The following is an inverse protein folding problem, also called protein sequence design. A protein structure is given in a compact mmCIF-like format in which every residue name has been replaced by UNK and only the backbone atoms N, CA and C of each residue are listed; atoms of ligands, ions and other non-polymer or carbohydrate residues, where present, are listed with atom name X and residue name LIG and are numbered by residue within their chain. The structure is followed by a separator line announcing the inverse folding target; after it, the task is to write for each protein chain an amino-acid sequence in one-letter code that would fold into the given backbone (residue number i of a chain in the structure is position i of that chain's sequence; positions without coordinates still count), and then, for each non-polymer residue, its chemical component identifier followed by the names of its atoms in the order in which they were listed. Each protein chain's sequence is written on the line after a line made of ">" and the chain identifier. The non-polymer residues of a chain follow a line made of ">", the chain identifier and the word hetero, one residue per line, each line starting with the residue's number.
data_IF_282494674665
#
_entry.id   IF_282494674665
#
_cell.length_a   1.000
_cell.length_b   1.000
_cell.length_c   1.000
_cell.angle_alpha   90.00
_cell.angle_beta   90.00
_cell.angle_gamma   90.00
#
_symmetry.space_group_name_H-M   'P 1'
#
loop_
_entity.id
_entity.type
_entity.pdbx_description
1 polymer ?
#
# COMPACT_ATOMS: atom_id res chain seq x y z
N UNK A 1 10.18 -33.60 6.22
CA UNK A 1 8.51 -33.73 6.66
C UNK A 1 8.29 -33.18 5.65
N UNK A 2 6.59 -33.90 5.32
CA UNK A 2 5.71 -32.67 4.29
C UNK A 2 4.99 -31.74 5.15
N UNK A 3 4.84 -30.95 4.74
CA UNK A 3 3.81 -29.55 5.11
C UNK A 3 2.38 -30.04 4.87
N UNK A 4 1.59 -29.56 6.05
CA UNK A 4 0.47 -30.01 6.03
C UNK A 4 -0.39 -29.06 5.04
N UNK A 5 -1.59 -29.46 4.45
CA UNK A 5 -2.08 -28.06 3.25
C UNK A 5 -2.69 -27.68 4.64
N UNK A 6 -2.89 -25.84 4.43
CA UNK A 6 -3.69 -25.07 6.02
C UNK A 6 -4.88 -25.05 4.55
N UNK A 7 -6.40 -25.48 4.79
CA UNK A 7 -7.11 -24.66 3.99
C UNK A 7 -8.04 -23.46 5.07
N UNK A 8 -8.31 -22.56 4.44
CA UNK A 8 -8.91 -21.31 5.27
C UNK A 8 -10.40 -21.86 5.11
N UNK A 9 -10.93 -21.24 6.48
CA UNK A 9 -12.43 -21.92 6.41
C UNK A 9 -13.08 -21.53 5.71
N UNK A 10 -14.48 -22.12 5.13
CA UNK A 10 -15.35 -21.59 4.27
C UNK A 10 -15.85 -20.37 4.94
N UNK A 11 -16.22 -19.78 3.68
CA UNK A 11 -16.89 -18.38 3.92
C UNK A 11 -18.02 -18.17 3.21
N UNK A 12 -19.33 -17.49 3.60
CA UNK A 12 -20.12 -17.31 2.61
C UNK A 12 -20.16 -15.24 2.30
N UNK A 13 -19.54 -15.24 1.03
CA UNK A 13 -19.80 -13.46 0.52
C UNK A 13 -21.61 -13.55 0.41
N UNK A 14 -21.64 -12.13 1.13
CA UNK A 14 -23.09 -11.67 0.83
C UNK A 14 -23.25 -11.64 -0.76
N UNK A 15 -24.43 -11.36 -1.10
CA UNK A 15 -25.33 -11.15 -2.60
C UNK A 15 -24.50 -10.18 -2.80
N UNK A 16 -24.56 -8.90 -2.15
CA UNK A 16 -23.79 -7.33 -2.42
C UNK A 16 -22.42 -7.43 -2.35
N UNK A 17 -21.65 -8.06 -1.91
CA UNK A 17 -20.17 -8.21 -1.93
C UNK A 17 -20.29 -9.04 -3.36
N UNK A 18 -20.84 -9.72 -3.45
CA UNK A 18 -20.74 -11.33 -4.66
C UNK A 18 -20.82 -10.19 -5.87
N UNK A 19 -22.31 -9.26 -6.05
CA UNK A 19 -22.05 -8.46 -7.27
C UNK A 19 -21.34 -7.18 -7.01
N UNK A 20 -21.03 -6.99 -6.30
CA UNK A 20 -20.02 -5.56 -6.24
C UNK A 20 -18.64 -6.00 -7.37
N UNK A 21 -18.60 -7.46 -6.79
CA UNK A 21 -16.77 -7.65 -7.16
C UNK A 21 -17.01 -8.62 -8.64
N UNK A 22 -18.11 -8.21 -9.32
CA UNK A 22 -18.20 -9.13 -10.84
C UNK A 22 -18.86 -10.67 -10.79
N UNK A 23 -19.46 -11.01 -9.44
CA UNK A 23 -20.50 -11.58 -9.32
C UNK A 23 -19.79 -13.24 -9.67
N UNK A 24 -18.94 -13.48 -9.28
CA UNK A 24 -18.05 -14.55 -9.42
C UNK A 24 -18.10 -15.28 -7.80
N UNK A 25 -18.38 -16.55 -7.76
CA UNK A 25 -18.65 -17.02 -5.93
C UNK A 25 -16.93 -17.15 -5.22
N UNK A 26 -16.27 -17.70 -6.41
CA UNK A 26 -15.18 -18.09 -5.60
C UNK A 26 -14.02 -16.82 -5.48
N UNK A 27 -14.31 -15.68 -6.21
CA UNK A 27 -13.76 -14.26 -6.19
C UNK A 27 -14.13 -13.62 -5.03
N UNK A 28 -15.40 -13.30 -3.95
CA UNK A 28 -16.46 -13.25 -3.37
C UNK A 28 -15.72 -14.23 -2.28
N UNK A 29 -16.13 -15.62 -2.15
CA UNK A 29 -15.48 -15.86 -1.27
C UNK A 29 -14.01 -16.03 -0.83
N UNK A 30 -13.39 -16.02 -1.73
CA UNK A 30 -11.62 -15.41 -1.55
C UNK A 30 -10.80 -14.32 -0.71
N UNK A 31 -12.17 -13.47 -1.06
CA UNK A 31 -12.04 -12.25 -0.35
C UNK A 31 -12.87 -11.87 1.04
N UNK A 32 -13.76 -12.72 1.12
CA UNK A 32 -14.19 -12.94 2.97
C UNK A 32 -13.01 -13.57 3.51
N UNK A 33 -12.53 -14.17 3.07
CA UNK A 33 -11.16 -15.21 3.47
C UNK A 33 -10.33 -14.45 3.94
N UNK A 34 -10.03 -13.12 3.16
CA UNK A 34 -9.06 -12.86 3.30
C UNK A 34 -9.52 -11.11 4.67
N UNK A 35 -10.35 -11.34 4.93
CA UNK A 35 -10.94 -10.08 5.78
C UNK A 35 -11.81 -8.98 4.93
N UNK A 36 -12.02 -8.90 3.94
CA UNK A 36 -12.51 -7.69 2.87
C UNK A 36 -13.88 -8.84 2.62
N UNK A 37 -14.67 -8.38 3.70
CA UNK A 37 -15.93 -8.63 3.77
C UNK A 37 -16.77 -7.86 3.52
N UNK A 38 -16.90 -6.49 3.01
CA UNK A 38 -18.18 -5.77 2.50
C UNK A 38 -17.15 -5.25 1.49
N UNK A 39 -18.50 -4.49 0.67
CA UNK A 39 -17.92 -4.24 -0.94
C UNK A 39 -17.11 -3.06 -0.80
N UNK A 40 -16.70 -2.02 0.49
CA UNK A 40 -16.21 -0.88 0.87
C UNK A 40 -14.61 -1.04 1.03
N UNK A 41 -14.50 -2.38 1.46
CA UNK A 41 -13.06 -2.89 1.92
C UNK A 41 -12.94 -3.87 0.68
N UNK A 42 -13.73 -4.53 0.27
CA UNK A 42 -13.20 -5.05 -1.60
C UNK A 42 -12.63 -4.78 -2.80
N UNK A 43 -13.41 -3.27 -2.47
CA UNK A 43 -13.06 -2.64 -3.94
C UNK A 43 -11.99 -1.99 -4.14
N UNK A 44 -11.69 -1.25 -2.80
CA UNK A 44 -10.63 -0.38 -3.02
C UNK A 44 -8.98 -1.20 -3.39
N UNK A 45 -9.69 -2.49 -3.06
CA UNK A 45 -8.11 -3.41 -2.95
C UNK A 45 -8.24 -4.14 -4.41
N UNK A 46 -9.24 -4.24 -5.02
CA UNK A 46 -9.37 -4.38 -6.34
C UNK A 46 -9.03 -4.15 -7.68
N UNK A 47 -9.38 -2.63 -7.59
CA UNK A 47 -9.31 -1.31 -8.44
C UNK A 47 -8.66 -0.57 -8.06
N UNK A 48 -7.65 0.18 -8.88
CA UNK A 48 -6.68 1.09 -8.29
C UNK A 48 -7.46 2.84 -7.98
N UNK A 49 -8.52 2.45 -9.24
CA UNK A 49 -9.14 3.82 -9.04
C UNK A 49 -10.55 4.58 -8.08
N UNK A 50 -10.20 3.25 -6.90
CA UNK A 50 -11.54 3.54 -5.60
C UNK A 50 -10.28 3.29 -4.75
N UNK A 51 -9.47 3.24 -5.00
CA UNK A 51 -7.85 2.85 -3.68
C UNK A 51 -7.90 4.72 -3.17
N UNK A 52 -8.17 4.55 -2.18
CA UNK A 52 -8.02 5.84 -1.20
C UNK A 52 -6.73 5.74 -0.41
N UNK A 53 -5.44 6.65 -0.91
CA UNK A 53 -4.44 6.24 0.05
C UNK A 53 -4.33 6.90 0.99
N UNK A 54 -3.87 6.20 2.13
CA UNK A 54 -3.64 6.95 3.55
C UNK A 54 -3.36 8.34 2.95
N UNK A 55 -3.05 9.27 4.33
CA UNK A 55 -2.62 10.51 4.04
C UNK A 55 -1.55 10.69 4.68
N UNK A 56 -0.21 11.51 3.85
CA UNK A 56 0.79 10.96 4.30
C UNK A 56 1.42 10.97 5.76
N UNK A 57 0.61 12.02 6.57
CA UNK A 57 0.89 12.12 7.84
C UNK A 57 0.43 10.89 8.75
N UNK A 58 -0.32 9.82 7.71
CA UNK A 58 -0.30 8.85 8.51
C UNK A 58 0.77 8.17 9.31
N UNK A 59 2.01 8.62 8.03
CA UNK A 59 3.37 7.57 8.47
C UNK A 59 4.11 8.66 9.76
N UNK A 60 4.40 8.38 10.56
CA UNK A 60 4.77 8.74 12.11
C UNK A 60 5.95 9.44 11.55
N UNK A 61 5.87 10.90 12.13
CA UNK A 61 7.10 11.75 12.19
C UNK A 61 7.04 12.47 10.14
N UNK A 62 6.49 11.73 9.31
CA UNK A 62 6.80 12.44 7.83
C UNK A 62 6.42 14.12 7.80
N UNK A 63 5.73 14.68 9.22
CA UNK A 63 5.59 16.21 8.74
C UNK A 63 7.11 17.07 9.63
N UNK A 64 7.54 15.78 10.59
CA UNK A 64 9.19 16.70 10.49
C UNK A 64 9.74 16.47 9.51
N UNK A 65 10.08 15.19 8.75
CA UNK A 65 10.64 15.18 7.72
C UNK A 65 10.61 16.05 6.54
N UNK A 66 9.64 16.15 6.36
CA UNK A 66 9.20 16.85 5.15
C UNK A 66 9.74 18.19 5.67
N UNK A 67 9.64 18.90 6.74
CA UNK A 67 9.81 20.33 7.19
C UNK A 67 11.61 20.24 6.96
N UNK A 68 12.70 19.41 7.58
CA UNK A 68 13.35 19.39 7.77
C UNK A 68 14.48 19.89 5.93
N UNK A 69 13.76 18.16 5.35
CA UNK A 69 13.90 18.43 4.23
C UNK A 69 13.62 19.48 3.27
N UNK A 70 12.26 20.34 3.07
CA UNK A 70 12.23 21.82 2.81
C UNK A 70 13.45 22.84 3.09
N UNK A 71 13.39 23.04 4.45
CA UNK A 71 14.56 23.98 4.85
C UNK A 71 15.83 23.62 4.43
N UNK A 72 16.33 22.29 4.70
CA UNK A 72 17.88 22.05 3.62
C UNK A 72 17.75 22.45 2.04
N UNK A 73 16.66 22.12 1.58
CA UNK A 73 16.88 22.32 0.13
C UNK A 73 17.00 24.09 -0.47
N UNK A 74 15.83 24.65 0.13
CA UNK A 74 15.77 25.90 0.77
C UNK A 74 16.68 26.92 0.91
N UNK A 75 17.63 26.21 1.56
CA UNK A 75 18.97 26.58 2.53
C UNK A 75 20.45 26.23 1.56
N UNK A 76 20.12 25.26 0.08
CA UNK A 76 21.25 24.83 -0.65
C UNK A 76 22.27 23.58 -0.32
N UNK A 77 21.36 23.41 1.11
CA UNK A 77 22.51 22.16 2.12
C UNK A 77 22.77 21.00 1.11
N UNK A 78 23.76 20.18 1.56
CA UNK A 78 24.21 19.04 0.68
C UNK A 78 23.33 18.29 1.14
N UNK A 79 22.18 17.15 0.53
CA UNK A 79 21.79 16.25 1.39
C UNK A 79 22.16 14.89 0.82
N UNK A 80 22.46 13.42 1.78
CA UNK A 80 22.62 12.67 1.33
C UNK A 80 22.02 11.46 1.12
N UNK A 81 21.49 10.91 0.31
CA UNK A 81 20.48 10.12 0.53
C UNK A 81 21.26 8.33 0.73
N UNK A 82 20.38 7.70 1.66
CA UNK A 82 21.74 6.53 2.21
C UNK A 82 20.34 5.25 2.45
N UNK A 83 20.46 4.73 0.85
CA UNK A 83 19.20 3.59 1.28
C UNK A 83 20.00 1.79 1.52
N UNK A 84 18.96 0.81 1.30
CA UNK A 84 18.89 -0.61 1.43
C UNK A 84 19.60 -1.02 0.33
N UNK A 85 20.17 -2.16 0.58
CA UNK A 85 20.89 -2.87 -1.09
C UNK A 85 19.55 -4.12 -1.65
N UNK A 86 18.11 -4.45 -0.78
CA UNK A 86 17.58 -4.91 -2.05
C UNK A 86 16.64 -4.15 -2.58
N UNK A 87 15.79 -4.47 -3.36
CA UNK A 87 15.25 -3.58 -4.59
C UNK A 87 14.28 -2.12 -4.02
N UNK A 88 13.61 -2.63 -2.88
CA UNK A 88 13.01 -1.53 -2.40
C UNK A 88 13.68 -0.55 -1.85
N UNK A 89 14.97 -0.82 -1.05
CA UNK A 89 15.62 0.08 -0.66
C UNK A 89 16.46 0.91 -1.85
N UNK A 90 17.06 0.46 -2.93
CA UNK A 90 17.51 1.04 -4.32
C UNK A 90 16.32 2.05 -4.94
N UNK A 91 15.28 1.49 -5.10
CA UNK A 91 14.05 1.73 -5.65
C UNK A 91 13.66 3.47 -5.19
N UNK A 92 13.50 3.47 -4.22
CA UNK A 92 13.67 4.31 -2.89
C UNK A 92 14.59 5.02 -2.81
N UNK A 93 15.81 4.90 -3.18
CA UNK A 93 17.04 6.01 -2.92
C UNK A 93 17.04 6.56 -4.59
N UNK A 94 16.43 5.87 -5.55
CA UNK A 94 16.69 7.06 -6.78
C UNK A 94 15.19 7.77 -7.10
N UNK A 95 14.14 7.33 -6.22
CA UNK A 95 13.09 7.83 -6.52
C UNK A 95 13.66 9.17 -5.73
N UNK A 96 13.84 9.62 -4.49
CA UNK A 96 13.92 10.42 -3.66
C UNK A 96 15.30 11.04 -4.15
N UNK A 97 16.28 10.73 -4.40
CA UNK A 97 17.59 11.50 -5.34
C UNK A 97 16.53 12.30 -6.32
N UNK A 98 15.97 11.19 -7.78
CA UNK A 98 14.96 12.28 -8.12
C UNK A 98 14.29 13.75 -7.62
N UNK A 99 13.27 12.91 -7.31
CA UNK A 99 12.63 14.44 -6.62
C UNK A 99 13.21 15.47 -5.99
N UNK A 100 14.57 15.34 -5.50
CA UNK A 100 15.13 16.32 -4.39
C UNK A 100 16.23 16.77 -5.47
N UNK A 101 16.40 16.51 -6.57
CA UNK A 101 17.02 17.21 -7.69
C UNK A 101 16.03 18.12 -8.68
N UNK A 102 14.71 17.71 -8.56
CA UNK A 102 13.64 18.94 -9.38
C UNK A 102 13.30 20.18 -8.48
N UNK A 103 13.79 19.77 -7.21
CA UNK A 103 13.24 20.85 -6.24
C UNK A 103 14.55 21.89 -5.73
#
# INVERSE_FOLDING_TARGET
>A
MPRPWILAPQAEPTPELRNAVGGHPLVAQLLVQRGLDTPEKALPFLDVEKYTPAPPTALVGLDRAAHLLHRAVTSGQRIFVWGDFDVDGQTSTALLVAALREL
#
